data_IF_574658302233
#
_entry.id   IF_574658302233
#
_cell.length_a   1.000
_cell.length_b   1.000
_cell.length_c   1.000
_cell.angle_alpha   90.00
_cell.angle_beta   90.00
_cell.angle_gamma   90.00
#
_symmetry.space_group_name_H-M   'P 1'
#
loop_
_entity.id
_entity.type
_entity.pdbx_description
1 polymer ?
#
# COMPACT_ATOMS: atom_id res chain seq x y z
N UNK A 1 -6.12 14.40 26.84
CA UNK A 1 -5.21 13.53 25.98
C UNK A 1 -4.90 13.79 24.53
N UNK A 2 -3.54 13.75 24.03
CA UNK A 2 -3.33 14.13 22.50
C UNK A 2 -4.51 13.02 21.37
N UNK A 3 -4.79 12.93 20.47
CA UNK A 3 -5.44 11.72 19.45
C UNK A 3 -4.36 10.97 19.33
N UNK A 4 -4.13 10.27 19.37
CA UNK A 4 -2.82 9.06 18.89
C UNK A 4 -2.73 9.31 17.45
N UNK A 5 -1.50 9.53 16.85
CA UNK A 5 -1.48 9.37 14.91
C UNK A 5 -1.82 8.25 14.26
N UNK A 6 -1.04 7.26 15.14
CA UNK A 6 -1.48 5.76 14.39
C UNK A 6 -3.13 5.68 14.54
N UNK A 7 -3.75 5.93 15.29
CA UNK A 7 -5.13 5.68 15.78
C UNK A 7 -5.76 6.29 14.82
N UNK A 8 -5.36 7.62 14.58
CA UNK A 8 -5.77 8.72 13.50
C UNK A 8 -5.54 7.97 11.94
N UNK A 9 -4.13 7.45 11.74
CA UNK A 9 -4.40 6.85 10.23
C UNK A 9 -5.28 5.88 10.00
N UNK A 10 -5.17 4.79 10.92
CA UNK A 10 -5.83 3.96 10.94
C UNK A 10 -7.43 3.94 11.09
N UNK A 11 -7.73 4.87 11.55
CA UNK A 11 -9.38 5.36 10.71
C UNK A 11 -9.53 6.30 9.62
N UNK A 12 -8.49 6.88 9.24
CA UNK A 12 -8.64 7.13 7.93
C UNK A 12 -8.55 6.25 6.94
N UNK A 13 -7.61 5.19 7.04
CA UNK A 13 -7.61 4.28 6.11
C UNK A 13 -8.84 3.38 5.98
N UNK A 14 -9.54 2.80 7.19
CA UNK A 14 -10.66 2.32 7.21
C UNK A 14 -11.86 3.22 6.36
N UNK A 15 -11.96 4.23 6.74
CA UNK A 15 -13.11 4.96 6.29
C UNK A 15 -13.42 6.08 5.45
N UNK A 16 -11.95 6.39 4.82
CA UNK A 16 -11.17 7.96 4.62
C UNK A 16 -11.61 9.07 5.39
N UNK A 17 -11.86 10.29 4.21
CA UNK A 17 -12.46 11.79 4.81
C UNK A 17 -12.93 12.34 4.06
N UNK A 18 -13.89 13.46 4.54
CA UNK A 18 -14.09 14.50 3.18
C UNK A 18 -13.11 16.04 3.35
N UNK A 19 -12.72 16.52 2.03
CA UNK A 19 -11.87 17.62 2.09
C UNK A 19 -12.99 18.67 2.35
N UNK A 20 -12.62 19.99 2.68
CA UNK A 20 -13.45 20.38 2.91
C UNK A 20 -13.40 21.52 1.67
N UNK A 21 -14.10 22.61 1.39
CA UNK A 21 -14.31 23.00 0.26
C UNK A 21 -12.97 24.42 -0.39
N UNK A 22 -12.93 24.94 1.34
CA UNK A 22 -11.45 25.60 1.42
C UNK A 22 -10.16 24.57 0.97
N UNK A 23 -10.23 23.54 2.14
CA UNK A 23 -9.03 22.68 1.82
C UNK A 23 -8.89 22.27 0.52
N UNK A 24 -10.00 22.00 -0.35
CA UNK A 24 -10.17 21.40 -1.80
C UNK A 24 -9.38 22.59 -2.83
N UNK A 25 -9.57 24.30 -2.63
CA UNK A 25 -9.28 25.23 -3.03
C UNK A 25 -7.81 25.08 -2.89
N UNK A 26 -7.35 25.34 -1.78
CA UNK A 26 -5.98 25.24 -1.24
C UNK A 26 -5.08 24.26 -2.12
N UNK A 27 -5.13 22.91 -1.92
CA UNK A 27 -4.88 21.84 -2.89
C UNK A 27 -4.63 22.18 -4.18
N UNK A 28 -5.83 22.66 -4.85
CA UNK A 28 -5.23 22.47 -6.38
C UNK A 28 -4.30 24.00 -6.61
N UNK A 29 -3.96 24.80 -5.92
CA UNK A 29 -2.81 25.87 -6.19
C UNK A 29 -1.39 25.08 -6.53
N UNK A 30 -1.11 24.32 -5.66
CA UNK A 30 0.36 24.41 -5.61
C UNK A 30 1.02 22.81 -5.47
N UNK A 31 -0.06 21.78 -4.44
CA UNK A 31 -0.03 20.89 -3.28
C UNK A 31 0.03 19.17 -4.79
N UNK A 32 0.79 18.36 -4.07
CA UNK A 32 0.65 17.45 -5.17
C UNK A 32 -0.71 16.72 -4.80
N UNK A 33 -1.52 16.72 -6.65
CA UNK A 33 -2.40 15.83 -6.70
C UNK A 33 -1.93 14.23 -7.46
N UNK A 34 -2.10 13.78 -6.77
CA UNK A 34 -1.54 11.97 -6.84
C UNK A 34 -1.66 11.75 -8.64
N UNK A 35 -0.74 10.66 -9.15
CA UNK A 35 -0.75 10.50 -10.72
C UNK A 35 -0.14 8.70 -10.49
N UNK A 36 -1.27 8.16 -10.00
CA UNK A 36 -1.11 6.58 -10.15
C UNK A 36 -0.69 6.00 -11.68
N UNK A 37 0.73 5.03 -11.24
CA UNK A 37 1.11 4.42 -12.28
C UNK A 37 1.05 2.50 -12.03
N UNK A 38 0.44 2.14 -12.86
CA UNK A 38 -0.32 0.62 -12.78
C UNK A 38 -0.26 0.35 -11.13
N UNK A 39 0.68 -0.50 -10.49
CA UNK A 39 0.55 -1.24 -9.34
C UNK A 39 0.50 -0.83 -8.30
N UNK A 40 1.33 0.46 -8.41
CA UNK A 40 1.71 1.56 -7.67
C UNK A 40 0.90 2.80 -7.24
N UNK A 41 0.43 3.09 -6.23
CA UNK A 41 0.32 4.48 -6.03
C UNK A 41 -1.53 4.51 -5.95
N UNK A 42 -2.63 3.60 -5.96
CA UNK A 42 -3.67 3.51 -5.69
C UNK A 42 -4.08 4.59 -5.08
N UNK A 43 -3.67 5.21 -4.52
CA UNK A 43 -4.32 6.34 -3.54
C UNK A 43 -3.87 7.88 -3.50
N UNK A 44 -4.96 8.70 -4.07
CA UNK A 44 -5.01 9.90 -4.45
C UNK A 44 -4.49 10.99 -3.65
N UNK A 45 -4.15 10.99 -2.30
CA UNK A 45 -3.57 11.89 -1.75
C UNK A 45 -2.45 11.77 -0.48
N UNK A 46 -1.38 12.14 -0.41
CA UNK A 46 -0.53 11.76 0.82
C UNK A 46 -0.65 13.27 1.67
N UNK A 47 -0.83 12.48 3.20
CA UNK A 47 -0.91 13.27 4.59
C UNK A 47 0.38 12.86 4.94
N UNK A 48 0.75 14.13 5.58
CA UNK A 48 1.88 13.41 7.09
C UNK A 48 1.43 14.22 8.21
N UNK A 49 0.81 12.99 9.13
CA UNK A 49 0.17 13.89 10.34
C UNK A 49 1.16 14.36 11.75
N UNK A 50 1.36 15.14 11.91
CA UNK A 50 1.90 15.87 13.20
C UNK A 50 1.50 16.31 14.38
N UNK A 51 1.94 15.87 15.29
CA UNK A 51 3.22 15.04 15.91
C UNK A 51 3.21 14.01 15.21
N UNK A 52 4.62 13.87 15.09
CA UNK A 52 5.22 11.84 14.55
C UNK A 52 5.22 11.65 13.18
N UNK A 53 4.97 12.76 12.48
CA UNK A 53 5.51 12.63 10.26
C UNK A 53 5.16 11.20 10.18
N UNK A 54 3.05 10.99 11.09
CA UNK A 54 3.22 9.80 10.10
C UNK A 54 2.61 10.01 8.87
N UNK A 55 2.98 9.23 7.83
CA UNK A 55 2.25 8.90 6.28
C UNK A 55 1.08 8.29 6.37
N UNK A 56 0.07 8.69 5.96
CA UNK A 56 -1.16 9.13 5.20
C UNK A 56 -1.53 8.77 3.86
N UNK A 57 -1.47 7.70 3.10
CA UNK A 57 -1.99 7.85 1.49
C UNK A 57 -3.28 7.78 1.28
N UNK A 58 -3.94 8.64 1.72
CA UNK A 58 -6.07 8.12 1.23
C UNK A 58 -6.32 8.15 0.40
N UNK A 59 -7.27 7.29 0.39
CA UNK A 59 -8.26 6.75 -0.25
C UNK A 59 -9.14 7.85 -1.26
N UNK A 60 -8.73 8.03 -1.94
CA UNK A 60 -9.23 9.27 -2.13
C UNK A 60 -9.46 9.43 -3.92
N UNK A 61 -10.40 10.37 -4.78
CA UNK A 61 -10.38 10.60 -6.35
C UNK A 61 -11.22 9.50 -6.94
N UNK A 62 -10.63 9.63 -8.33
CA UNK A 62 -12.23 8.99 -9.41
C UNK A 62 -11.89 7.67 -9.50
N UNK A 63 -11.09 6.73 -8.92
CA UNK A 63 -10.57 5.47 -8.63
C UNK A 63 -11.71 4.20 -7.54
N UNK A 64 -11.62 5.45 -6.48
CA UNK A 64 -12.36 4.90 -5.32
C UNK A 64 -13.73 5.03 -5.40
N UNK A 65 -14.43 3.82 -4.93
CA UNK A 65 -15.64 3.36 -4.94
C UNK A 65 -16.60 4.92 -3.94
N UNK A 66 -17.63 5.30 -4.15
CA UNK A 66 -17.92 6.48 -3.47
C UNK A 66 -18.44 6.20 -1.82
N UNK A 67 -18.79 4.41 -1.57
CA UNK A 67 -18.92 3.91 -0.50
C UNK A 67 -18.03 4.24 0.91
N UNK A 68 -17.09 4.40 0.30
CA UNK A 68 -15.68 4.40 1.33
C UNK A 68 -15.82 5.62 2.33
N UNK A 69 -15.95 6.60 1.79
CA UNK A 69 -16.13 8.09 2.12
C UNK A 69 -17.50 8.04 2.85
N UNK A 70 -18.65 7.43 2.90
CA UNK A 70 -19.90 7.19 3.30
C UNK A 70 -20.29 7.49 4.86
N UNK A 71 -20.83 8.12 5.32
CA UNK A 71 -21.27 8.47 6.59
C UNK A 71 -19.57 8.59 7.54
N UNK A 72 -18.41 9.27 7.01
CA UNK A 72 -17.21 9.34 7.40
C UNK A 72 -17.64 10.55 8.58
N UNK A 73 -17.28 10.45 9.64
CA UNK A 73 -17.06 11.94 10.67
C UNK A 73 -15.95 12.42 10.27
N UNK A 74 -14.77 12.10 9.43
CA UNK A 74 -12.99 12.96 9.79
C UNK A 74 -13.26 13.94 8.29
N UNK A 75 -12.77 15.15 8.30
CA UNK A 75 -12.56 15.80 7.35
C UNK A 75 -11.17 16.32 7.23
N UNK A 76 -10.68 16.83 6.16
CA UNK A 76 -9.50 17.85 6.35
C UNK A 76 -9.75 18.80 5.65
N UNK A 77 -9.22 19.41 6.55
CA UNK A 77 -9.66 21.34 6.82
C UNK A 77 -8.42 22.12 6.37
N UNK A 78 -8.31 23.50 6.57
CA UNK A 78 -7.20 24.66 6.11
C UNK A 78 -8.03 26.04 7.02
N UNK A 79 -7.19 25.81 7.78
CA UNK A 79 -7.27 27.18 8.75
C UNK A 79 -7.02 28.91 8.28
N UNK A 80 -7.39 29.67 8.51
CA UNK A 80 -6.85 30.75 8.27
C UNK A 80 -5.70 31.09 7.78
N UNK A 81 -4.64 30.59 8.71
CA UNK A 81 -3.26 31.02 8.34
C UNK A 81 -2.78 29.59 7.20
N UNK A 82 -3.40 28.96 6.34
CA UNK A 82 -3.01 27.70 5.03
C UNK A 82 -2.62 26.36 5.67
N UNK A 83 -2.54 26.93 7.69
CA UNK A 83 -2.29 24.86 8.08
C UNK A 83 -3.21 23.93 7.70
N UNK A 84 -2.93 22.94 6.98
CA UNK A 84 -3.73 21.86 7.07
C UNK A 84 -3.89 21.28 8.43
N UNK A 85 -5.54 20.62 8.93
CA UNK A 85 -5.70 19.86 9.44
C UNK A 85 -6.77 18.58 9.42
N UNK A 86 -6.56 17.57 10.10
CA UNK A 86 -7.95 16.60 10.66
C UNK A 86 -8.73 17.02 11.35
N UNK A 87 -9.87 17.33 11.20
CA UNK A 87 -11.35 17.35 11.87
C UNK A 87 -11.90 16.02 11.79
N UNK A 88 -12.80 15.85 12.86
CA UNK A 88 -13.85 14.79 13.13
C UNK A 88 -15.11 15.53 13.86
N UNK A 89 -15.97 15.42 12.81
CA UNK A 89 -17.55 15.82 13.23
C UNK A 89 -18.07 14.85 14.55
N UNK A 90 -19.20 15.17 15.02
CA UNK A 90 -19.78 14.25 16.23
C UNK A 90 -19.75 13.00 15.54
N UNK A 91 -20.03 11.89 16.04
CA UNK A 91 -20.05 10.76 15.44
C UNK A 91 -20.31 9.67 16.90
N UNK A 92 -20.90 8.30 15.98
CA UNK A 92 -21.06 7.26 17.21
C UNK A 92 -20.47 6.08 16.30
N UNK A 93 -19.71 5.14 17.03
CA UNK A 93 -19.13 3.72 16.63
C UNK A 93 -20.47 3.05 16.69
N UNK A 94 -20.52 2.27 15.51
CA UNK A 94 -21.85 1.57 15.19
C UNK A 94 -20.90 0.17 15.67
N UNK A 95 -21.90 -1.11 15.90
CA UNK A 95 -21.48 -2.49 16.52
C UNK A 95 -20.63 -2.90 15.11
N UNK A 96 -20.55 -2.96 13.89
CA UNK A 96 -19.86 -3.04 13.08
C UNK A 96 -18.31 -2.33 12.96
N UNK A 97 -18.08 -1.84 13.80
CA UNK A 97 -17.02 -1.30 14.39
C UNK A 97 -16.78 -0.13 13.02
N UNK A 98 -17.49 0.89 12.74
CA UNK A 98 -17.27 2.03 11.72
C UNK A 98 -18.06 2.89 12.36
N UNK A 99 -17.40 4.53 12.61
CA UNK A 99 -18.18 5.45 12.83
C UNK A 99 -19.38 6.27 12.13
N UNK A 100 -20.19 6.83 12.52
CA UNK A 100 -21.01 7.40 12.02
C UNK A 100 -21.48 8.57 12.63
N UNK A 101 -21.12 9.59 10.95
CA UNK A 101 -21.34 11.39 11.04
C UNK A 101 -22.91 11.22 11.74
N UNK A 102 -22.87 11.90 13.08
CA UNK A 102 -24.35 12.19 13.56
C UNK A 102 -25.07 13.44 13.33
N UNK A 103 -24.19 14.69 12.92
CA UNK A 103 -24.50 16.02 12.62
C UNK A 103 -23.24 16.23 11.74
N UNK A 104 -24.01 16.63 10.23
CA UNK A 104 -23.28 16.56 9.02
C UNK A 104 -23.00 18.12 8.91
N UNK A 105 -24.14 18.87 9.81
CA UNK A 105 -23.48 20.70 9.24
C UNK A 105 -22.56 20.97 10.78
N UNK A 106 -22.45 19.94 11.42
CA UNK A 106 -21.60 20.57 12.82
C UNK A 106 -19.88 20.60 12.39
N UNK A 107 -19.25 21.85 13.09
CA UNK A 107 -18.32 22.19 12.86
C UNK A 107 -17.65 21.31 13.09
N UNK A 108 -16.20 20.73 12.80
CA UNK A 108 -15.09 19.72 12.88
C UNK A 108 -14.35 19.87 14.09
N UNK A 109 -14.40 19.19 15.63
CA UNK A 109 -12.96 19.42 16.10
C UNK A 109 -11.65 19.23 15.76
N UNK A 110 -10.93 20.02 15.82
CA UNK A 110 -9.63 19.83 15.50
C UNK A 110 -8.90 18.49 16.16
N UNK A 111 -8.39 17.22 15.44
CA UNK A 111 -7.82 16.53 15.73
C UNK A 111 -6.30 17.04 16.14
N UNK A 112 -5.47 16.97 14.73
CA UNK A 112 -3.88 17.14 14.52
C UNK A 112 -3.92 17.68 12.86
N UNK A 113 -2.89 18.57 13.34
CA UNK A 113 -2.26 19.03 12.52
C UNK A 113 -1.72 18.07 11.29
N UNK A 114 -1.98 18.48 9.64
CA UNK A 114 -1.40 17.93 9.27
C UNK A 114 -0.65 18.99 7.62
N UNK A 115 0.38 17.98 7.27
CA UNK A 115 1.23 18.82 5.70
C UNK A 115 1.06 17.53 4.45
N UNK A 116 0.73 18.57 3.76
CA UNK A 116 0.52 17.74 1.99
C UNK A 116 1.44 18.27 1.43
N UNK A 117 2.42 16.99 0.83
CA UNK A 117 3.86 17.33 -0.03
C UNK A 117 3.03 18.30 -1.18
N UNK A 118 4.12 19.03 -1.78
CA UNK A 118 4.44 19.98 -2.66
C UNK A 118 4.87 18.70 -3.69
N UNK A 119 3.99 19.96 -5.20
CA UNK A 119 4.55 19.02 -6.28
C UNK A 119 5.93 18.88 -6.69
N UNK A 120 6.06 17.29 -6.72
CA UNK A 120 7.45 17.67 -7.13
C UNK A 120 8.04 18.48 -8.28
N UNK A 121 8.84 19.30 -7.86
CA UNK A 121 9.57 19.82 -9.69
C UNK A 121 9.76 18.94 -10.77
N UNK A 122 10.40 17.76 -10.73
CA UNK A 122 10.31 17.05 -11.90
C UNK A 122 9.07 16.55 -12.72
N UNK A 123 8.31 17.08 -12.25
CA UNK A 123 6.86 16.71 -12.98
C UNK A 123 6.98 17.35 -13.69
N UNK A 124 7.26 18.66 -14.06
CA UNK A 124 6.74 19.39 -15.10
C UNK A 124 8.65 18.89 -16.15
N UNK A 125 8.64 18.26 -15.91
CA UNK A 125 9.86 17.87 -16.92
C UNK A 125 9.72 16.27 -17.44
N UNK A 126 10.37 16.35 -18.66
CA UNK A 126 10.10 15.20 -20.28
C UNK A 126 11.41 14.33 -19.85
N UNK A 127 11.65 13.40 -20.30
CA UNK A 127 12.70 12.35 -20.77
C UNK A 127 12.95 12.99 -21.66
N UNK A 128 14.27 12.43 -22.44
CA UNK A 128 14.60 12.33 -23.68
C UNK A 128 14.13 11.69 -24.73
N UNK A 129 13.18 10.80 -24.10
CA UNK A 129 12.11 9.90 -25.33
C UNK A 129 10.91 10.61 -24.98
N UNK A 130 10.78 11.90 -24.45
CA UNK A 130 9.26 12.27 -24.74
C UNK A 130 8.37 12.17 -23.13
N UNK A 131 8.51 10.82 -22.75
CA UNK A 131 7.77 11.05 -21.62
C UNK A 131 7.49 11.57 -20.49
N UNK A 132 6.80 11.48 -19.70
CA UNK A 132 6.65 12.52 -18.55
C UNK A 132 7.23 11.95 -17.86
N UNK A 133 7.84 13.15 -16.79
CA UNK A 133 8.76 11.60 -15.71
C UNK A 133 7.80 11.88 -14.44
N UNK A 134 6.70 12.51 -14.55
CA UNK A 134 5.34 12.58 -13.63
C UNK A 134 4.89 11.20 -13.79
N UNK A 135 4.93 10.16 -14.77
CA UNK A 135 4.37 8.79 -15.41
C UNK A 135 5.19 7.76 -15.59
N UNK A 136 6.56 8.43 -15.36
CA UNK A 136 7.48 7.25 -15.12
C UNK A 136 8.13 6.96 -13.86
N UNK A 137 7.92 8.04 -13.24
CA UNK A 137 8.16 7.52 -11.35
C UNK A 137 7.44 8.59 -10.76
N UNK A 138 5.95 8.48 -10.33
CA UNK A 138 5.38 9.73 -9.22
C UNK A 138 5.97 9.32 -8.15
N UNK A 139 6.15 10.03 -7.41
CA UNK A 139 6.61 10.39 -6.17
C UNK A 139 5.30 10.30 -5.47
N UNK A 140 5.75 9.33 -4.22
CA UNK A 140 4.67 9.13 -3.28
C UNK A 140 5.38 8.71 -1.64
N UNK A 141 4.60 9.07 -0.98
CA UNK A 141 5.39 9.14 0.24
C UNK A 141 6.53 10.42 0.41
N UNK A 142 7.78 9.38 0.06
CA UNK A 142 8.64 9.41 0.13
C UNK A 142 9.58 8.46 -0.64
N UNK A 143 9.25 7.75 -1.50
CA UNK A 143 9.64 7.44 -2.79
C UNK A 143 9.29 7.62 -3.93
N UNK A 144 9.83 7.36 -5.05
CA UNK A 144 9.59 6.69 -6.34
C UNK A 144 8.50 5.82 -6.91
N UNK A 145 7.51 5.52 -6.94
CA UNK A 145 6.90 4.36 -7.69
C UNK A 145 7.05 3.97 -8.75
N UNK A 146 7.16 3.05 -9.41
CA UNK A 146 6.91 2.85 -11.15
C UNK A 146 6.37 1.14 -11.15
N UNK A 147 6.29 0.91 -12.41
CA UNK A 147 5.83 -0.58 -13.37
C UNK A 147 7.06 -0.58 -14.68
N UNK A 148 7.14 -1.64 -14.83
CA UNK A 148 7.78 -1.75 -16.02
C UNK A 148 6.54 -2.24 -16.70
N UNK A 149 6.14 -3.58 -16.78
CA UNK A 149 5.23 -4.37 -17.19
C UNK A 149 3.50 -3.77 -16.60
N UNK A 150 2.57 -2.70 -17.09
CA UNK A 150 1.48 -2.71 -16.70
C UNK A 150 0.67 -4.10 -16.75
N UNK A 151 1.05 -5.02 -17.90
CA UNK A 151 -0.11 -5.71 -18.50
C UNK A 151 -0.15 -6.82 -17.06
N UNK A 152 -1.20 -7.86 -16.54
CA UNK A 152 -1.03 -9.05 -15.98
C UNK A 152 -1.58 -10.02 -16.80
N UNK A 153 -0.81 -11.90 -16.67
CA UNK A 153 -1.96 -12.83 -17.43
C UNK A 153 -3.34 -13.20 -16.89
N UNK A 154 -3.61 -12.88 -16.18
CA UNK A 154 -4.30 -12.81 -14.89
C UNK A 154 -5.78 -12.24 -15.62
N UNK A 155 -5.68 -11.36 -16.51
CA UNK A 155 -6.78 -10.63 -17.12
C UNK A 155 -6.65 -10.98 -18.69
N UNK A 156 -6.30 -12.25 -18.90
CA UNK A 156 -6.00 -12.63 -20.48
C UNK A 156 -5.20 -11.79 -21.40
N UNK A 157 -4.32 -11.01 -21.11
CA UNK A 157 -2.99 -9.72 -21.95
C UNK A 157 -2.49 -10.91 -22.83
N UNK A 158 -1.52 -12.17 -22.18
CA UNK A 158 -1.31 -12.63 -22.34
C UNK A 158 -1.49 -14.35 -23.41
N UNK A 159 -2.52 -14.71 -21.94
CA UNK A 159 -2.71 -16.52 -22.43
C UNK A 159 -4.31 -16.19 -21.62
N UNK A 160 -5.08 -15.87 -23.22
CA UNK A 160 -6.46 -16.55 -23.36
C UNK A 160 -7.45 -17.11 -22.36
N UNK A 161 -6.41 -18.65 -21.65
CA UNK A 161 -7.09 -19.42 -20.48
C UNK A 161 -6.83 -19.03 -19.17
N UNK A 162 -6.53 -17.80 -19.11
CA UNK A 162 -6.22 -17.08 -17.90
C UNK A 162 -7.32 -15.95 -17.77
N UNK A 163 -8.05 -15.32 -18.62
CA UNK A 163 -9.03 -14.74 -18.95
C UNK A 163 -10.26 -14.94 -18.01
N UNK A 164 -11.06 -13.94 -16.91
CA UNK A 164 -11.30 -14.10 -15.81
C UNK A 164 -11.16 -14.55 -14.43
N UNK A 165 -9.90 -14.62 -14.67
CA UNK A 165 -9.07 -15.18 -13.37
C UNK A 165 -8.45 -14.19 -12.46
N UNK A 166 -8.33 -12.84 -13.27
CA UNK A 166 -8.21 -12.03 -12.19
C UNK A 166 -8.35 -12.07 -10.45
N UNK A 167 -7.33 -11.46 -10.01
CA UNK A 167 -7.82 -11.07 -8.57
C UNK A 167 -8.41 -10.16 -8.51
N UNK A 168 -9.86 -10.56 -7.74
CA UNK A 168 -11.03 -9.86 -7.69
C UNK A 168 -11.03 -8.43 -7.12
N UNK A 169 -9.50 -8.15 -6.27
CA UNK A 169 -9.71 -6.62 -5.79
C UNK A 169 -8.47 -5.81 -6.85
N UNK A 170 -7.88 -6.90 -7.98
CA UNK A 170 -6.79 -6.05 -8.89
C UNK A 170 -7.56 -5.08 -9.52
N UNK A 171 -7.08 -3.65 -9.46
CA UNK A 171 -7.29 -2.53 -10.72
C UNK A 171 -6.32 -2.00 -11.09
N UNK A 172 -5.56 -3.25 -11.85
CA UNK A 172 -4.39 -2.73 -12.55
C UNK A 172 -4.95 -2.55 -14.36
N UNK A 173 -5.75 -2.93 -14.47
CA UNK A 173 -6.29 -2.79 -15.89
C UNK A 173 -6.80 -1.80 -16.34
N UNK A 174 -7.90 -1.26 -15.52
CA UNK A 174 -8.20 0.07 -15.51
C UNK A 174 -6.93 1.23 -15.30
N UNK A 175 -6.17 0.79 -14.80
CA UNK A 175 -4.98 2.04 -14.70
C UNK A 175 -4.17 1.63 -15.97
N UNK A 176 -4.41 1.03 -16.78
CA UNK A 176 -3.72 0.71 -18.06
C UNK A 176 -4.36 1.37 -18.84
N UNK A 177 -5.64 1.25 -19.45
CA UNK A 177 -6.82 1.78 -19.84
C UNK A 177 -6.90 3.41 -19.84
N UNK A 178 -6.58 3.91 -18.90
CA UNK A 178 -6.53 4.98 -19.10
C UNK A 178 -5.40 6.37 -19.59
N UNK A 179 -4.63 5.06 -19.71
CA UNK A 179 -3.33 6.28 -20.67
C UNK A 179 -2.55 6.46 -19.16
N UNK A 180 -2.48 6.26 -18.09
CA UNK A 180 -1.85 6.56 -17.14
C UNK A 180 -0.18 5.95 -16.48
N UNK A 181 -0.20 5.02 -17.35
CA UNK A 181 1.09 4.14 -17.12
C UNK A 181 1.67 3.96 -18.68
N UNK A 182 2.90 4.93 -19.17
CA UNK A 182 3.18 4.74 -20.55
C UNK A 182 3.77 3.34 -20.91
N UNK A 183 3.45 2.68 -21.93
CA UNK A 183 4.52 1.57 -22.47
C UNK A 183 4.34 1.50 -23.90
N UNK A 184 5.98 1.46 -24.50
CA UNK A 184 7.32 0.69 -23.10
C UNK A 184 7.59 1.82 -22.71
N UNK A 185 8.30 1.63 -21.45
CA UNK A 185 9.20 2.84 -20.94
C UNK A 185 10.63 2.44 -20.90
N UNK A 186 11.69 3.06 -21.04
CA UNK A 186 12.87 2.78 -21.72
C UNK A 186 13.87 2.91 -19.69
N UNK A 187 15.02 2.27 -20.37
CA UNK A 187 15.75 2.43 -19.19
C UNK A 187 16.50 3.77 -19.17
N UNK A 188 16.56 4.40 -20.40
CA UNK A 188 17.18 6.17 -20.19
C UNK A 188 15.62 7.25 -19.69
N UNK A 189 14.70 6.78 -19.31
CA UNK A 189 13.86 7.53 -18.84
C UNK A 189 13.82 7.01 -17.42
N UNK A 190 14.27 5.94 -16.60
CA UNK A 190 14.37 5.94 -15.54
C UNK A 190 15.40 6.71 -14.85
N UNK A 191 16.97 6.68 -15.75
CA UNK A 191 17.89 7.08 -15.19
C UNK A 191 17.31 8.57 -15.25
N UNK A 192 17.20 9.32 -16.42
CA UNK A 192 16.59 10.67 -16.06
C UNK A 192 15.67 11.23 -15.35
N UNK A 193 14.82 10.43 -14.83
CA UNK A 193 13.88 10.58 -14.02
C UNK A 193 14.06 10.70 -12.66
N UNK A 194 15.07 9.58 -12.62
CA UNK A 194 15.54 9.12 -10.82
C UNK A 194 16.61 10.14 -10.53
N UNK A 195 17.48 10.85 -11.77
CA UNK A 195 18.45 12.06 -11.35
C UNK A 195 17.93 13.35 -10.86
N UNK A 196 16.44 13.37 -11.44
CA UNK A 196 15.79 14.69 -11.34
C UNK A 196 14.91 14.20 -9.63
N UNK A 197 14.76 13.24 -9.81
CA UNK A 197 13.59 12.94 -8.60
C UNK A 197 14.45 12.97 -7.23
N UNK A 198 15.96 12.55 -7.23
CA UNK A 198 16.92 12.57 -6.08
C UNK A 198 17.39 14.10 -5.46
N UNK A 199 16.82 14.79 -6.44
CA UNK A 199 17.04 16.67 -6.21
C UNK A 199 15.48 17.16 -5.44
N UNK A 200 14.53 16.33 -5.55
CA UNK A 200 13.39 17.04 -4.66
C UNK A 200 13.77 16.56 -3.44
N UNK A 201 13.42 17.59 -2.40
CA UNK A 201 13.70 17.09 -0.25
C UNK A 201 12.95 16.31 0.15
N UNK A 202 11.44 15.74 -0.43
CA UNK A 202 11.17 14.73 -0.01
C UNK A 202 11.58 13.03 -0.42
N UNK A 203 11.98 13.22 -1.54
CA UNK A 203 12.80 11.46 -2.00
C UNK A 203 13.68 11.17 -1.05
N UNK A 204 13.80 9.98 -1.34
CA UNK A 204 14.68 8.99 -0.54
C UNK A 204 14.86 7.90 -1.34
N UNK A 205 13.79 6.95 -1.84
CA UNK A 205 14.42 5.89 -2.43
C UNK A 205 13.24 5.45 -3.73
N UNK A 206 13.73 4.77 -4.65
CA UNK A 206 13.18 4.62 -5.61
C UNK A 206 14.04 4.11 -6.72
N UNK A 207 13.48 3.31 -8.23
CA UNK A 207 11.95 3.31 -8.62
C UNK A 207 12.03 1.44 -7.01
N UNK A 208 10.78 2.19 -6.54
CA UNK A 208 10.00 0.69 -6.01
C UNK A 208 8.66 0.52 -7.09
N UNK A 209 9.46 -0.78 -7.57
CA UNK A 209 8.89 -0.96 -9.14
C UNK A 209 7.49 -2.38 -8.33
N UNK A 210 6.70 -2.43 -9.26
CA UNK A 210 5.29 -3.38 -9.20
C UNK A 210 5.24 -3.30 -10.52
N UNK A 211 4.27 -4.97 -10.57
CA UNK A 211 4.01 -5.19 -12.37
C UNK A 211 2.82 -6.02 -12.45
N UNK A 212 2.45 -6.62 -13.19
CA UNK A 212 1.25 -7.42 -13.48
C UNK A 212 2.40 -8.95 -13.65
N UNK A 213 1.64 -9.89 -13.43
CA UNK A 213 2.04 -11.07 -13.57
C UNK A 213 2.56 -11.45 -15.41
N UNK A 214 3.25 -11.85 -15.28
CA UNK A 214 4.11 -12.45 -17.30
C UNK A 214 3.88 -13.77 -16.62
N UNK A 215 3.20 -14.52 -18.42
CA UNK A 215 2.88 -15.77 -18.44
C UNK A 215 4.26 -16.88 -18.47
N UNK A 216 5.53 -16.11 -18.33
CA UNK A 216 7.04 -17.17 -18.25
C UNK A 216 7.49 -17.35 -17.21
N UNK A 217 7.93 -18.75 -16.98
CA UNK A 217 8.40 -18.96 -15.95
C UNK A 217 9.37 -17.95 -14.72
N UNK A 218 10.05 -17.08 -15.55
CA UNK A 218 10.50 -15.82 -14.75
C UNK A 218 9.86 -15.08 -14.12
N UNK A 219 8.36 -14.65 -14.23
CA UNK A 219 7.74 -14.02 -14.04
C UNK A 219 7.86 -12.39 -14.17
N UNK A 220 8.88 -12.65 -14.75
CA UNK A 220 9.31 -10.62 -15.43
C UNK A 220 10.83 -10.57 -14.81
N UNK A 221 11.23 -11.46 -14.25
CA UNK A 221 12.44 -11.59 -13.24
C UNK A 221 13.52 -11.12 -14.14
N UNK A 222 13.46 -11.53 -15.84
CA UNK A 222 14.98 -11.11 -16.51
C UNK A 222 14.49 -9.95 -17.33
N UNK A 223 13.40 -9.42 -17.26
CA UNK A 223 13.18 -8.17 -17.92
C UNK A 223 13.72 -7.23 -16.55
N UNK A 224 13.28 -7.23 -15.64
CA UNK A 224 13.09 -6.29 -14.50
C UNK A 224 14.55 -6.18 -14.31
N UNK A 225 15.60 -7.66 -14.38
CA UNK A 225 17.32 -7.29 -14.20
C UNK A 225 17.81 -6.18 -14.89
N UNK A 226 17.27 -6.31 -16.51
CA UNK A 226 17.65 -5.06 -17.28
C UNK A 226 17.29 -3.95 -17.01
N UNK A 227 16.90 -3.20 -16.26
CA UNK A 227 16.20 -2.17 -15.35
C UNK A 227 17.04 -1.81 -14.68
N UNK A 228 17.18 -3.07 -13.60
CA UNK A 228 17.67 -2.79 -12.38
C UNK A 228 19.39 -2.38 -12.21
N UNK A 229 19.85 -3.39 -13.28
CA UNK A 229 21.64 -3.27 -13.28
C UNK A 229 21.60 -1.60 -13.65
N UNK A 230 21.32 -1.02 -14.53
CA UNK A 230 21.72 -0.21 -14.52
C UNK A 230 21.51 0.96 -14.05
N UNK A 231 20.43 0.86 -13.42
CA UNK A 231 19.45 2.38 -12.56
C UNK A 231 20.85 1.76 -11.32
N UNK A 232 21.17 0.56 -10.95
CA UNK A 232 22.13 0.34 -9.19
C UNK A 232 23.54 1.09 -9.97
N UNK A 233 24.14 0.42 -11.33
CA UNK A 233 25.28 0.91 -11.45
C UNK A 233 25.43 2.85 -11.89
N UNK A 234 24.57 3.30 -12.01
CA UNK A 234 24.28 5.02 -11.83
C UNK A 234 24.37 5.40 -10.65
N UNK A 235 23.52 5.06 -9.81
CA UNK A 235 23.20 5.14 -8.32
C UNK A 235 23.30 4.13 -7.71
N UNK A 236 24.68 3.58 -6.83
CA UNK A 236 24.84 2.67 -5.74
C UNK A 236 24.52 2.96 -4.68
N UNK A 237 24.42 4.00 -4.00
CA UNK A 237 23.47 4.28 -2.86
C UNK A 237 22.05 4.21 -2.92
N UNK A 238 21.20 4.19 -3.94
CA UNK A 238 19.91 4.40 -4.01
C UNK A 238 19.24 3.12 -4.02
N UNK A 239 18.12 2.94 -3.24
CA UNK A 239 17.49 1.89 -2.78
C UNK A 239 16.39 1.60 -3.36
N UNK A 240 16.62 0.40 -4.24
CA UNK A 240 15.51 -0.27 -5.59
C UNK A 240 14.86 -1.63 -4.89
N UNK A 241 13.12 -1.48 -5.12
CA UNK A 241 12.64 -2.66 -4.55
C UNK A 241 11.74 -3.34 -5.88
N UNK A 242 11.65 -4.68 -5.83
CA UNK A 242 10.49 -5.07 -6.77
C UNK A 242 9.76 -6.06 -6.60
N UNK A 243 8.56 -5.74 -6.15
CA UNK A 243 7.50 -6.84 -6.63
C UNK A 243 6.69 -7.52 -7.79
N UNK A 244 7.20 -8.71 -7.53
CA UNK A 244 6.28 -9.88 -8.89
C UNK A 244 5.65 -10.89 -8.22
N UNK A 245 5.33 -11.60 -9.07
CA UNK A 245 4.82 -13.35 -8.98
C UNK A 245 5.93 -14.23 -8.32
N UNK A 246 6.37 -14.65 -7.38
CA UNK A 246 7.20 -15.58 -7.39
C UNK A 246 7.27 -16.53 -8.41
N UNK A 247 9.03 -16.58 -9.32
CA UNK A 247 9.27 -17.42 -10.41
C UNK A 247 9.32 -18.57 -9.74
N UNK A 248 9.14 -19.80 -10.70
CA UNK A 248 9.53 -21.33 -10.83
C UNK A 248 10.60 -21.93 -10.10
N UNK A 249 11.17 -20.70 -10.58
CA UNK A 249 12.95 -21.74 -9.75
C UNK A 249 14.14 -20.17 -9.48
N UNK A 250 14.40 -20.24 -8.04
CA UNK A 250 15.38 -19.98 -7.32
C UNK A 250 16.03 -19.04 -8.20
N UNK A 251 17.21 -19.28 -8.88
CA UNK A 251 17.87 -18.46 -10.45
C UNK A 251 17.24 -17.05 -10.62
N UNK A 252 16.10 -17.13 -10.34
CA UNK A 252 15.40 -15.81 -10.59
C UNK A 252 15.65 -14.59 -10.02
N UNK A 253 15.21 -15.41 -8.21
CA UNK A 253 15.47 -14.29 -7.63
C UNK A 253 17.05 -14.21 -7.46
N UNK A 254 18.02 -14.87 -7.51
CA UNK A 254 19.08 -14.67 -7.50
C UNK A 254 19.47 -13.54 -8.50
N UNK A 255 18.92 -13.69 -9.76
CA UNK A 255 19.29 -12.51 -10.99
C UNK A 255 18.90 -11.26 -10.79
N UNK A 256 18.00 -11.27 -9.80
CA UNK A 256 17.50 -9.89 -9.22
C UNK A 256 18.31 -9.16 -8.17
N UNK A 257 18.61 -9.77 -7.32
CA UNK A 257 19.91 -9.94 -6.42
C UNK A 257 20.97 -9.23 -7.21
N UNK A 258 21.48 -10.18 -7.56
CA UNK A 258 22.38 -10.07 -8.51
C UNK A 258 22.50 -8.60 -9.88
N UNK A 259 21.30 -7.96 -9.79
CA UNK A 259 20.87 -7.20 -10.79
C UNK A 259 21.11 -6.50 -10.16
N UNK A 260 21.07 -5.77 -8.58
CA UNK A 260 20.71 -4.88 -7.72
C UNK A 260 19.70 -4.62 -7.49
N UNK A 261 18.64 -5.43 -6.78
CA UNK A 261 17.39 -5.17 -6.47
C UNK A 261 18.04 -5.31 -4.64
N UNK A 262 17.90 -4.68 -3.63
CA UNK A 262 17.92 -4.10 -2.77
C UNK A 262 16.70 -5.44 -1.93
N UNK A 263 15.62 -5.52 -2.26
CA UNK A 263 14.53 -6.14 -1.96
C UNK A 263 13.43 -6.77 -2.91
N UNK A 264 13.13 -7.59 -2.89
CA UNK A 264 12.26 -8.52 -3.80
C UNK A 264 10.96 -8.95 -2.58
N UNK A 265 10.15 -8.13 -3.49
CA UNK A 265 8.66 -9.03 -2.85
C UNK A 265 7.82 -9.75 -3.53
N UNK A 266 6.99 -10.89 -2.79
CA UNK A 266 5.93 -11.72 -3.19
C UNK A 266 5.05 -12.00 -3.06
N UNK A 267 3.55 -11.32 -3.33
CA UNK A 267 2.77 -11.38 -3.24
C UNK A 267 1.41 -12.62 -2.56
N UNK A 268 1.65 -12.83 -1.44
CA UNK A 268 0.31 -13.59 -1.26
C UNK A 268 -1.13 -13.16 -1.37
N UNK A 269 -1.13 -11.77 -0.69
CA UNK A 269 -2.29 -10.75 -0.64
C UNK A 269 -3.80 -11.57 0.07
N UNK A 270 -3.88 -12.85 0.03
CA UNK A 270 -4.57 -13.36 0.98
C UNK A 270 -4.06 -14.54 2.01
N UNK A 271 -4.02 -14.79 3.55
CA UNK A 271 -3.61 -16.10 3.24
C UNK A 271 -4.47 -17.18 3.78
N UNK A 272 -5.86 -16.84 3.85
CA UNK A 272 -7.20 -18.25 4.43
C UNK A 272 -6.62 -18.84 3.07
N UNK A 273 -6.40 -20.20 2.76
CA UNK A 273 -6.58 -20.58 1.15
C UNK A 273 -7.88 -20.80 0.72
N UNK A 274 -9.05 -20.97 1.44
CA UNK A 274 -10.27 -20.84 0.30
C UNK A 274 -10.24 -19.49 0.21
N UNK A 275 -9.89 -18.70 0.99
CA UNK A 275 -10.18 -17.14 0.49
C UNK A 275 -9.42 -16.58 -0.78
N UNK A 276 -7.61 -17.43 -1.00
CA UNK A 276 -6.98 -17.14 -1.50
C UNK A 276 -7.11 -17.53 -2.73
N UNK A 277 -8.35 -18.96 -2.98
CA UNK A 277 -8.09 -19.97 -4.26
C UNK A 277 -9.76 -18.74 -4.89
N UNK A 278 -10.36 -18.01 -3.66
CA UNK A 278 -11.62 -17.43 -4.87
C UNK A 278 -11.68 -16.26 -4.59
N UNK A 279 -10.41 -15.14 -4.02
CA UNK A 279 -10.27 -14.80 -4.62
C UNK A 279 -8.75 -14.17 -5.11
N UNK A 280 -7.96 -14.91 -5.84
CA UNK A 280 -7.01 -15.20 -6.51
C UNK A 280 -6.70 -16.28 -7.63
N UNK A 281 -7.96 -16.41 -7.95
CA UNK A 281 -7.79 -17.79 -8.67
C UNK A 281 -6.65 -18.42 -9.89
N UNK A 282 -6.37 -17.20 -10.42
CA UNK A 282 -5.57 -17.26 -11.73
C UNK A 282 -4.29 -17.46 -10.68
N UNK A 283 -3.89 -17.03 -9.64
CA UNK A 283 -2.33 -17.18 -9.14
C UNK A 283 -2.65 -18.76 -8.31
N UNK A 284 -3.63 -19.25 -7.75
CA UNK A 284 -3.58 -20.60 -7.11
C UNK A 284 -3.69 -21.51 -8.65
N UNK A 285 -4.46 -21.31 -9.80
CA UNK A 285 -4.15 -22.41 -10.87
C UNK A 285 -2.67 -22.05 -11.77
N UNK A 286 -2.28 -20.99 -11.83
CA UNK A 286 -0.85 -20.43 -12.42
C UNK A 286 1.07 -20.68 -11.32
N UNK A 287 0.51 -20.48 -10.04
CA UNK A 287 2.01 -20.48 -9.12
C UNK A 287 1.77 -21.26 -8.33
N UNK A 288 0.37 -21.65 -7.71
CA UNK A 288 0.35 -23.15 -7.04
C UNK A 288 -0.13 -24.59 -7.34
N UNK A 289 0.05 -24.38 -8.81
CA UNK A 289 -0.07 -25.70 -9.07
C UNK A 289 -2.00 -25.97 -9.00
N UNK A 290 -2.35 -25.08 -8.36
CA UNK A 290 -3.90 -25.73 -8.44
C UNK A 290 -4.15 -25.83 -6.78
N UNK A 291 -3.08 -25.85 -6.15
CA UNK A 291 -3.48 -26.52 -4.76
C UNK A 291 -3.27 -25.02 -3.93
N UNK A 292 -4.18 -24.29 -2.86
CA UNK A 292 -3.91 -23.36 -1.84
C UNK A 292 -2.85 -23.70 -0.89
N UNK A 293 -1.93 -23.17 -0.85
CA UNK A 293 -1.47 -23.63 0.32
C UNK A 293 -0.03 -22.67 0.46
N UNK A 294 0.53 -21.51 -0.50
CA UNK A 294 1.57 -20.95 -0.83
C UNK A 294 2.87 -21.53 -0.80
N UNK A 295 2.66 -22.75 -1.08
CA UNK A 295 3.91 -23.45 -1.33
C UNK A 295 4.91 -22.55 -1.86
N UNK A 296 4.69 -22.23 -3.48
CA UNK A 296 6.00 -21.87 -4.35
C UNK A 296 6.30 -20.43 -3.80
N UNK A 297 5.11 -19.56 -3.03
CA UNK A 297 5.66 -18.56 -2.49
C UNK A 297 6.65 -18.41 -1.57
N UNK A 298 6.32 -19.27 -0.08
CA UNK A 298 7.39 -19.76 1.07
C UNK A 298 8.58 -20.44 0.52
N UNK A 299 8.56 -21.40 -0.78
CA UNK A 299 9.89 -21.69 -1.64
C UNK A 299 10.18 -20.65 -1.57
N UNK A 300 10.59 -19.98 -2.48
CA UNK A 300 10.91 -18.94 -3.33
C UNK A 300 11.31 -17.59 -2.10
N UNK A 301 10.36 -17.37 -1.06
CA UNK A 301 10.86 -16.13 -0.27
C UNK A 301 12.00 -16.91 0.80
N UNK A 302 11.84 -17.92 1.45
CA UNK A 302 12.94 -19.05 2.11
C UNK A 302 14.28 -18.48 1.65
N UNK A 303 14.05 -19.14 0.65
CA UNK A 303 15.64 -18.93 -0.60
C UNK A 303 16.09 -17.35 -0.92
N UNK A 304 14.78 -16.50 -0.49
CA UNK A 304 15.49 -15.48 -0.52
C UNK A 304 16.25 -14.77 0.71
N UNK A 305 15.96 -15.08 1.78
CA UNK A 305 16.11 -14.75 3.32
C UNK A 305 17.50 -15.64 3.52
N UNK A 306 16.94 -17.28 3.30
CA UNK A 306 18.84 -17.88 3.51
C UNK A 306 19.85 -17.11 2.77
N UNK A 307 19.87 -16.76 1.44
CA UNK A 307 20.71 -16.55 0.90
C UNK A 307 20.95 -14.55 1.14
N UNK A 308 20.09 -14.08 1.02
CA UNK A 308 20.57 -12.69 0.94
C UNK A 308 20.00 -11.83 2.67
N UNK A 309 19.86 -12.98 3.44
CA UNK A 309 19.35 -11.95 4.82
C UNK A 309 17.75 -12.14 5.12
N UNK A 310 17.44 -11.90 6.28
CA UNK A 310 16.81 -10.93 6.95
C UNK A 310 16.13 -9.85 6.53
N UNK A 311 14.93 -9.42 6.24
CA UNK A 311 14.46 -8.09 5.61
C UNK A 311 14.46 -8.13 3.94
N UNK A 312 15.47 -8.76 3.58
CA UNK A 312 15.55 -8.83 2.10
C UNK A 312 14.39 -9.27 1.29
N UNK A 313 13.15 -10.01 1.76
CA UNK A 313 12.14 -10.33 1.57
C UNK A 313 10.56 -9.62 1.83
N UNK A 314 10.09 -9.41 1.33
CA UNK A 314 8.28 -8.77 1.89
C UNK A 314 7.62 -9.46 1.20
N UNK A 315 6.24 -9.39 1.61
CA UNK A 315 5.15 -9.80 1.56
C UNK A 315 3.81 -9.47 1.92
N UNK A 316 2.64 -8.64 1.08
CA UNK A 316 1.44 -8.30 1.51
C UNK A 316 0.55 -9.34 1.71
N UNK A 317 -0.53 -8.78 2.97
CA UNK A 317 -1.32 -9.20 3.41
C UNK A 317 -2.75 -8.20 3.04
N UNK A 318 -3.80 -8.26 2.81
CA UNK A 318 -5.05 -7.59 2.76
C UNK A 318 -6.29 -7.35 4.07
N UNK A 319 -5.66 -6.34 4.66
CA UNK A 319 -6.47 -6.85 5.68
C UNK A 319 -8.03 -6.30 5.07
N UNK A 320 -9.05 -6.88 5.55
CA UNK A 320 -10.82 -6.69 5.12
C UNK A 320 -11.22 -7.64 4.22
N UNK A 321 -10.36 -8.40 3.76
CA UNK A 321 -10.46 -9.54 2.69
C UNK A 321 -10.64 -10.89 3.13
N UNK A 322 -9.86 -10.89 4.66
CA UNK A 322 -10.00 -12.59 5.21
C UNK A 322 -10.44 -11.58 7.00
N UNK A 323 -10.83 -12.29 7.58
CA UNK A 323 -10.74 -12.34 9.38
C UNK A 323 -10.22 -11.80 9.72
N UNK A 324 -9.74 -10.69 10.77
CA UNK A 324 -8.39 -10.23 10.68
C UNK A 324 -7.44 -11.33 11.78
N UNK A 325 -7.68 -12.51 12.17
CA UNK A 325 -7.12 -13.19 12.79
C UNK A 325 -6.25 -13.92 11.67
N UNK A 326 -7.22 -14.58 10.31
CA UNK A 326 -5.93 -15.04 9.51
C UNK A 326 -5.04 -14.26 9.25
N UNK A 327 -5.37 -13.31 9.23
CA UNK A 327 -4.71 -11.87 8.71
C UNK A 327 -3.29 -11.84 9.54
N UNK A 328 -3.36 -12.14 11.01
CA UNK A 328 -2.57 -12.07 12.17
C UNK A 328 -1.80 -13.57 11.65
N UNK A 329 -2.18 -14.61 11.41
CA UNK A 329 -1.61 -15.64 11.53
C UNK A 329 -0.57 -16.08 10.46
N UNK A 330 -0.92 -15.45 9.24
CA UNK A 330 -0.35 -14.86 8.32
C UNK A 330 0.80 -13.36 8.49
N UNK A 331 0.54 -12.87 9.04
CA UNK A 331 1.80 -11.94 9.72
C UNK A 331 2.64 -13.04 10.56
N UNK A 332 2.45 -13.73 11.09
CA UNK A 332 3.12 -14.68 12.50
C UNK A 332 4.24 -15.68 11.53
N UNK A 333 3.23 -16.13 9.86
CA UNK A 333 4.22 -17.12 9.37
C UNK A 333 5.05 -16.60 8.77
N UNK A 334 5.07 -15.20 7.87
CA UNK A 334 6.09 -14.72 7.08
C UNK A 334 7.04 -14.06 8.06
N UNK A 335 6.93 -13.43 9.33
CA UNK A 335 7.77 -13.00 10.43
C UNK A 335 8.51 -14.33 10.96
N UNK A 336 8.13 -15.31 11.05
CA UNK A 336 8.90 -16.55 11.19
C UNK A 336 9.96 -17.01 10.55
N UNK A 337 9.96 -16.51 9.20
CA UNK A 337 10.31 -16.87 8.14
C UNK A 337 11.69 -15.85 7.70
N UNK A 338 11.57 -14.43 8.60
CA UNK A 338 12.35 -13.93 8.62
C UNK A 338 11.86 -12.47 7.09
N UNK A 339 10.82 -12.87 6.84
CA UNK A 339 10.00 -12.09 5.70
C UNK A 339 9.53 -10.62 6.27
N UNK A 340 9.51 -9.64 5.97
CA UNK A 340 8.59 -8.26 6.17
C UNK A 340 7.39 -8.69 5.64
N UNK A 341 6.34 -8.59 6.91
CA UNK A 341 5.22 -8.58 6.47
C UNK A 341 4.37 -7.18 6.00
N UNK A 342 3.53 -6.97 4.66
CA UNK A 342 3.06 -5.61 4.93
C UNK A 342 1.47 -5.88 4.71
N UNK A 343 1.43 -4.86 5.54
CA UNK A 343 -0.49 -5.59 5.33
C UNK A 343 -1.34 -4.03 4.71
N UNK A 344 -1.27 -4.15 3.50
CA UNK A 344 -2.11 -2.98 2.81
C UNK A 344 -3.68 -3.55 3.42
N UNK A 345 -3.92 -1.96 3.45
CA UNK A 345 -5.72 -1.56 4.10
C UNK A 345 -6.63 -1.91 2.34
N UNK A 346 -7.41 -2.64 2.39
CA UNK A 346 -8.41 -2.58 1.40
C UNK A 346 -9.03 -1.67 1.25
N UNK A 347 -9.16 -1.24 -0.45
CA UNK A 347 -9.84 -0.08 -0.78
C UNK A 347 -10.90 -0.78 -2.15
N UNK A 348 -11.87 0.05 -1.85
CA UNK A 348 -12.96 -0.48 -2.72
C UNK A 348 -12.57 0.26 -3.98
N UNK A 349 -11.94 -0.23 -4.68
CA UNK A 349 -12.29 0.53 -6.24
C UNK A 349 -13.17 0.19 -7.77
N UNK A 350 -13.74 1.01 -8.13
CA UNK A 350 -14.82 1.15 -9.44
C UNK A 350 -14.23 0.32 -10.03
N UNK A 351 -15.19 -0.37 -10.54
CA UNK A 351 -15.10 -1.55 -11.87
C UNK A 351 -14.12 -2.73 -11.56
N UNK A 352 -13.34 -2.89 -9.98
CA UNK A 352 -13.26 -4.04 -9.93
C UNK A 352 -14.55 -5.39 -9.03
N UNK A 353 -14.33 -6.17 -9.06
CA UNK A 353 -15.54 -7.51 -8.37
C UNK A 353 -15.72 -7.27 -7.27
N UNK A 354 -14.73 -6.62 -6.31
CA UNK A 354 -15.11 -6.12 -4.96
C UNK A 354 -14.94 -5.08 -4.77
N UNK A 355 -15.94 -4.16 -5.61
CA UNK A 355 -16.18 -2.60 -5.72
C UNK A 355 -17.32 -2.33 -4.72
N UNK A 356 -18.03 -3.69 -4.25
CA UNK A 356 -18.81 -3.00 -3.20
C UNK A 356 -18.86 -3.74 -2.00
N UNK A 357 -17.15 -4.53 -1.35
CA UNK A 357 -16.51 -4.82 -0.47
C UNK A 357 -16.49 -3.21 0.68
N UNK A 358 -16.63 -4.04 1.77
CA UNK A 358 -16.28 -2.17 2.74
C UNK A 358 -14.78 -2.79 3.42
N UNK A 359 -13.86 -1.93 3.43
CA UNK A 359 -12.65 -2.01 4.05
C UNK A 359 -12.61 -2.17 5.63
N UNK A 360 -11.87 -2.69 6.15
CA UNK A 360 -11.29 -3.47 7.79
C UNK A 360 -12.12 -2.22 8.38
N UNK A 361 -13.07 -2.62 9.72
CA UNK A 361 -12.99 -1.64 10.33
C UNK A 361 -11.76 -1.02 11.30
N UNK A 362 -12.37 0.11 11.87
CA UNK A 362 -10.92 0.25 12.66
C UNK A 362 -11.03 -0.68 14.05
N UNK A 363 -11.55 -1.39 15.00
CA UNK A 363 -11.20 -1.94 15.57
C UNK A 363 -10.50 -3.60 14.93
N UNK A 364 -11.12 -4.22 14.05
CA UNK A 364 -9.92 -4.85 13.13
C UNK A 364 -8.35 -4.75 12.71
N UNK A 365 -8.37 -3.58 12.45
CA UNK A 365 -7.07 -2.78 11.77
C UNK A 365 -6.04 -2.38 13.64
N UNK A 366 -6.73 -1.98 14.64
CA UNK A 366 -6.12 -1.85 16.15
C UNK A 366 -5.80 -3.19 16.28
N UNK A 367 -6.88 -4.16 16.18
CA UNK A 367 -5.97 -5.72 16.27
C UNK A 367 -4.99 -6.21 15.66
N UNK A 368 -4.74 -6.31 14.34
CA UNK A 368 -3.96 -6.19 13.37
C UNK A 368 -2.87 -5.31 13.70
N UNK A 369 -2.90 -4.41 14.09
CA UNK A 369 -1.63 -3.27 14.06
C UNK A 369 -0.93 -4.05 15.41
N UNK A 370 -1.60 -4.64 16.72
CA UNK A 370 -0.84 -4.39 17.81
C UNK A 370 -0.22 -5.67 17.82
N UNK A 371 -0.96 -6.77 17.02
CA UNK A 371 0.03 -8.49 16.70
C UNK A 371 1.05 -8.17 15.78
N UNK A 372 1.15 -7.09 15.00
CA UNK A 372 1.78 -7.03 13.66
C UNK A 372 3.20 -6.39 14.57
N UNK A 373 2.87 -5.64 15.82
CA UNK A 373 3.55 -4.94 16.32
C UNK A 373 4.98 -5.96 17.02
N UNK A 374 3.97 -6.91 17.86
CA UNK A 374 4.41 -7.59 18.77
C UNK A 374 5.02 -9.15 18.17
N UNK A 375 4.63 -9.29 16.86
CA UNK A 375 5.50 -10.15 15.89
C UNK A 375 6.23 -9.92 15.40
N UNK A 376 6.37 -8.52 14.88
CA UNK A 376 7.97 -7.88 14.06
C UNK A 376 8.71 -8.00 15.38
N UNK A 377 8.65 -7.28 16.26
CA UNK A 377 9.86 -7.22 17.49
C UNK A 377 9.95 -9.38 18.27
N UNK A 378 9.09 -9.89 18.19
CA UNK A 378 9.23 -11.22 18.18
C UNK A 378 10.20 -11.91 17.53
N UNK A 379 9.92 -11.59 16.31
CA UNK A 379 10.88 -12.37 15.36
C UNK A 379 12.14 -11.29 14.73
N UNK A 380 12.03 -10.16 15.23
CA UNK A 380 13.54 -9.02 15.22
C UNK A 380 13.20 -9.03 13.46
N UNK A 381 12.13 -9.02 12.96
CA UNK A 381 12.14 -8.72 11.69
C UNK A 381 11.77 -6.99 11.87
N UNK A 382 12.17 -6.59 10.56
CA UNK A 382 11.49 -5.01 10.04
C UNK A 382 10.33 -4.84 9.87
N UNK A 383 9.63 -3.49 10.06
CA UNK A 383 8.31 -3.01 9.66
C UNK A 383 7.88 -1.83 8.58
N UNK A 384 8.80 -2.13 7.69
CA UNK A 384 9.15 -2.00 6.48
C UNK A 384 9.44 0.07 6.64
N UNK A 385 9.50 0.62 5.62
CA UNK A 385 10.36 2.14 5.23
C UNK A 385 8.72 2.95 5.80
N UNK A 386 9.12 4.27 6.41
CA UNK A 386 7.59 5.13 6.63
C UNK A 386 6.80 5.47 5.31
N UNK A 387 7.75 6.31 4.70
CA UNK A 387 6.32 6.68 3.36
C UNK A 387 6.03 5.42 2.43
N UNK A 388 7.08 4.60 2.59
CA UNK A 388 6.36 3.11 1.79
C UNK A 388 4.89 2.79 2.38
N UNK A 389 5.05 2.81 3.64
CA UNK A 389 3.68 2.40 4.80
C UNK A 389 2.75 3.35 4.44
N UNK A 390 3.07 4.12 3.94
CA UNK A 390 1.40 5.61 3.69
C UNK A 390 0.19 5.04 3.68
N UNK A 391 -0.02 3.38 2.88
CA UNK A 391 -1.10 2.79 2.64
C UNK A 391 -1.37 1.51 3.79
N UNK A 392 -0.19 1.14 4.66
CA UNK A 392 -0.24 -0.02 5.56
C UNK A 392 -0.77 0.35 6.58
N UNK A 393 -1.38 -0.88 7.51
CA UNK A 393 -1.02 -0.68 8.93
C UNK A 393 0.24 -0.73 9.48
N UNK A 394 1.62 -0.76 9.07
CA UNK A 394 3.04 -0.96 9.03
C UNK A 394 3.06 0.68 9.68
N UNK A 395 3.36 1.19 10.58
CA UNK A 395 3.27 2.45 10.82
C UNK A 395 4.82 2.99 11.73
N UNK A 396 5.78 4.05 10.93
CA UNK A 396 7.00 4.13 11.91
C UNK A 396 6.72 5.64 12.01
N UNK A 397 7.14 6.63 12.77
CA UNK A 397 7.33 7.74 13.13
C UNK A 397 8.54 8.04 12.00
N UNK A 398 8.15 9.17 11.29
CA UNK A 398 9.52 9.34 9.86
C UNK A 398 10.47 10.72 11.16
N UNK A 399 11.88 10.64 10.41
CA UNK A 399 13.00 12.07 10.49
C UNK A 399 13.47 11.20 11.85
N UNK A 400 14.16 9.90 11.62
CA UNK A 400 14.62 8.93 12.90
C UNK A 400 14.55 8.72 14.30
N UNK A 401 12.54 9.23 14.81
CA UNK A 401 12.30 9.58 15.67
C UNK A 401 11.74 8.06 16.10
N UNK A 402 11.82 6.95 15.49
CA UNK A 402 11.89 5.74 16.32
C UNK A 402 11.79 4.38 15.29
N UNK A 403 12.52 3.65 15.30
CA UNK A 403 12.83 2.34 14.40
C UNK A 403 11.94 1.44 14.93
N UNK A 404 10.78 1.44 15.32
CA UNK A 404 9.66 0.50 15.55
C UNK A 404 8.28 1.22 15.43
N UNK A 405 7.32 0.19 15.82
CA UNK A 405 6.29 0.94 15.61
C UNK A 405 5.92 1.41 16.12
N UNK A 406 4.89 2.64 16.85
CA UNK A 406 4.10 3.31 18.18
C UNK A 406 3.67 2.22 18.98
N UNK A 407 3.49 2.41 20.19
CA UNK A 407 2.33 1.83 20.89
C UNK A 407 1.58 2.46 20.97
N UNK A 408 0.40 1.56 20.84
CA UNK A 408 -1.19 2.20 21.26
C UNK A 408 -1.64 1.68 22.55
N UNK A 409 -1.99 2.25 23.40
CA UNK A 409 -2.19 2.03 24.59
C UNK A 409 -3.73 1.58 25.12
N UNK A 410 -4.27 1.13 26.21
CA UNK A 410 -5.70 0.84 26.47
C UNK A 410 -6.11 1.99 26.25
N UNK A 411 -5.49 4.02 27.30
CA UNK A 411 -5.68 4.73 27.55
C UNK A 411 -6.20 5.79 25.98
N UNK A 412 -5.13 5.51 25.47
CA UNK A 412 -5.84 5.73 23.70
C UNK A 412 -6.76 5.58 23.14
N UNK A 413 -7.07 4.43 23.41
CA UNK A 413 -8.84 3.63 22.58
C UNK A 413 -9.72 4.26 23.56
N UNK A 414 -9.39 4.23 25.22
CA UNK A 414 -10.60 4.88 25.79
C UNK A 414 -10.87 6.18 25.27
N UNK A 415 -9.88 6.79 25.43
CA UNK A 415 -9.86 8.02 24.74
C UNK A 415 -10.41 8.70 23.32
N UNK A 416 -10.72 7.72 22.39
CA UNK A 416 -10.80 8.34 21.40
C UNK A 416 -12.30 7.36 21.22
N UNK A 417 -12.65 6.26 22.28
CA UNK A 417 -14.15 5.68 22.36
C UNK A 417 -13.91 4.63 21.61
N UNK A 418 -12.74 3.88 21.61
CA UNK A 418 -12.52 2.23 20.77
C UNK A 418 -12.49 1.67 22.38
N UNK A 419 -13.15 0.02 21.80
CA UNK A 419 -12.55 -0.94 23.19
C UNK A 419 -11.17 -1.42 23.33
N UNK A 420 -10.68 -1.07 24.50
CA UNK A 420 -9.11 -1.27 25.00
C UNK A 420 -8.84 -2.98 24.49
N UNK A 421 -10.09 -4.24 24.52
CA UNK A 421 -9.74 -5.43 24.25
C UNK A 421 -9.21 -5.46 22.99
N UNK A 422 -9.76 -4.98 22.09
CA UNK A 422 -9.36 -4.72 20.59
C UNK A 422 -7.53 -4.70 20.29
N UNK A 423 -7.02 -4.25 21.39
CA UNK A 423 -5.31 -4.17 21.38
C UNK A 423 -4.96 -6.49 21.64
N UNK A 424 -5.66 -7.01 22.13
CA UNK A 424 -6.03 -8.46 22.56
C UNK A 424 -6.45 -9.60 22.05
N UNK A 425 -7.51 -9.39 21.85
CA UNK A 425 -8.61 -9.64 20.80
C UNK A 425 -9.29 -9.85 19.95
N UNK A 426 -9.35 -10.74 18.90
CA UNK A 426 -9.81 -10.28 17.25
C UNK A 426 -11.55 -10.04 17.86
N UNK A 427 -11.80 -8.66 17.17
CA UNK A 427 -13.05 -7.75 17.19
C UNK A 427 -14.08 -9.11 16.95
N UNK A 428 -15.17 -9.19 17.59
CA UNK A 428 -16.71 -10.48 17.23
C UNK A 428 -17.25 -9.79 15.91
N UNK A 429 -16.32 -9.34 14.95
CA UNK A 429 -17.36 -8.90 13.68
C UNK A 429 -17.39 -10.04 12.50
N UNK A 430 -18.58 -10.48 11.97
CA UNK A 430 -18.53 -11.11 11.20
C UNK A 430 -18.33 -10.86 10.24
N UNK A 431 -16.73 -11.72 9.01
CA UNK A 431 -16.68 -11.76 8.27
C UNK A 431 -17.72 -12.03 6.80
N UNK A 432 -17.74 -11.02 5.58
CA UNK A 432 -18.26 -11.01 4.94
C UNK A 432 -17.63 -10.92 3.33
N UNK A 433 -18.07 -10.95 2.77
CA UNK A 433 -17.47 -10.99 1.15
C UNK A 433 -18.35 -10.39 0.19
N UNK A 434 -18.51 -8.84 -0.20
CA UNK A 434 -19.29 -8.68 -0.94
C UNK A 434 -18.75 -8.58 -2.55
N UNK A 435 -18.67 -9.60 -3.11
CA UNK A 435 -17.83 -10.21 -4.48
C UNK A 435 -19.33 -10.18 -5.73
N UNK A 436 -19.18 -9.44 -6.56
CA UNK A 436 -19.87 -9.89 -7.48
C UNK A 436 -19.12 -11.13 -8.29
N UNK A 437 -19.02 -12.36 -8.58
CA UNK A 437 -18.84 -13.39 -8.76
C UNK A 437 -18.51 -13.55 -10.31
#
# INVERSE_FOLDING_TARGET
MLYHPVILKLELLSQGLRISPAASEEIGKSLKIDHAVGAVGKHALDIILTPGKVYVGLPHGAAVNEHFEDGTPFTLEVDGGGQFYIGKKPARLKEDGRWICMEEDAEPERLMNCTLPATPGYYDKKTSNGHSMRSIMPHAGDFGGSTIFPQCVYFGHFLKEFEGTECRFCGIDENLESGRDPYPKRIDDFLETLEEARKHPGFRHGPVFAGGTTAGPDRGAKVHAKFLRPIKDAFPDNWLRLTIAPPREEKYADMLFEAGADMVGYNYEIYDPQLFNKLCPGKVKDIEDGVPGHDQYDKMIRHIVENFGTGRANANLLAGLEPAQRTVDGIEHLASMGVIPTIFVFVPLKGTALEGQMPPSIREMIYIYSNLKSITEKFGVDTYCAGCCRMLVNTKFYDGMQPTMPAITEDDLRYVGLPPEDLYEAPPLPFHLNCAW
#
